data_IF_209851714300
#
_entry.id   IF_209851714300
#
_cell.length_a   1.000
_cell.length_b   1.000
_cell.length_c   1.000
_cell.angle_alpha   90.00
_cell.angle_beta   90.00
_cell.angle_gamma   90.00
#
_symmetry.space_group_name_H-M   'P 1'
#
loop_
_entity.id
_entity.type
_entity.pdbx_description
1 polymer ?
#
# COMPACT_ATOMS: atom_id res chain seq x y z
N UNK A 1 9.58 10.73 1.92
CA UNK A 1 9.19 10.37 0.90
C UNK A 1 8.24 8.92 0.21
N UNK A 2 9.08 8.21 0.66
CA UNK A 2 8.48 6.94 0.12
C UNK A 2 7.23 6.45 0.78
N UNK A 3 7.21 6.99 2.18
CA UNK A 3 5.61 6.72 2.55
C UNK A 3 4.12 7.69 1.37
N UNK A 4 4.95 8.80 1.31
CA UNK A 4 3.72 9.72 0.19
C UNK A 4 3.42 8.74 -0.90
N UNK A 5 4.72 8.55 -1.62
CA UNK A 5 4.76 7.76 -2.74
C UNK A 5 3.47 7.08 -2.84
N UNK A 6 4.14 5.55 -1.72
CA UNK A 6 3.20 4.43 -1.64
C UNK A 6 1.61 5.18 -1.22
N UNK A 7 1.42 6.36 -0.36
CA UNK A 7 -0.20 6.21 -0.33
C UNK A 7 -0.88 6.92 -1.61
N UNK A 8 0.04 7.71 -2.35
CA UNK A 8 -0.30 8.40 -3.56
C UNK A 8 -0.29 7.05 -4.58
N UNK A 9 0.20 6.65 -4.77
CA UNK A 9 0.38 5.45 -6.08
C UNK A 9 -0.63 4.12 -5.28
N UNK A 10 -1.07 3.94 -4.72
CA UNK A 10 -2.07 3.10 -3.87
C UNK A 10 -3.72 3.76 -3.43
N UNK A 11 -3.49 4.82 -3.83
CA UNK A 11 -4.97 5.49 -3.67
C UNK A 11 -5.45 6.01 -5.16
N UNK A 12 -6.64 5.19 -5.39
CA UNK A 12 -7.52 5.14 -6.49
C UNK A 12 -7.81 6.93 -7.73
N UNK A 13 -7.55 7.44 -6.44
CA UNK A 13 -7.93 9.06 -7.15
C UNK A 13 -7.11 9.49 -7.50
N UNK A 14 -5.78 8.71 -7.09
CA UNK A 14 -4.74 9.07 -7.81
C UNK A 14 -4.15 8.55 -9.14
N UNK A 15 -4.55 8.05 -9.16
CA UNK A 15 -4.44 6.90 -10.65
C UNK A 15 -4.32 7.57 -11.85
N UNK A 16 -5.03 8.50 -12.42
CA UNK A 16 -5.04 9.66 -13.27
C UNK A 16 -3.82 10.76 -13.68
N UNK A 17 -3.52 10.39 -12.47
CA UNK A 17 -1.80 11.43 -12.39
C UNK A 17 -0.79 10.36 -12.65
N UNK A 18 -0.76 9.07 -11.70
CA UNK A 18 0.56 8.39 -12.18
C UNK A 18 0.80 8.34 -13.67
N UNK A 19 -0.73 7.86 -14.26
CA UNK A 19 -0.34 7.54 -16.16
C UNK A 19 0.10 9.21 -16.32
N UNK A 20 -0.70 10.18 -16.75
CA UNK A 20 -0.41 11.31 -16.49
C UNK A 20 1.23 11.78 -16.27
N UNK A 21 2.07 11.67 -15.59
CA UNK A 21 3.20 11.43 -15.19
C UNK A 21 4.41 10.89 -15.94
N UNK A 22 3.82 9.22 -16.34
CA UNK A 22 4.64 9.04 -17.15
C UNK A 22 4.14 9.12 -18.18
N UNK A 23 3.16 9.46 -19.19
CA UNK A 23 3.57 9.72 -20.09
C UNK A 23 3.91 11.39 -20.86
N UNK A 24 4.24 12.20 -19.70
CA UNK A 24 4.84 13.51 -19.66
C UNK A 24 6.10 12.71 -19.73
N UNK A 25 6.56 11.76 -18.91
CA UNK A 25 8.09 11.25 -19.16
C UNK A 25 8.74 10.61 -20.48
N UNK A 26 6.93 10.15 -20.97
CA UNK A 26 8.08 9.18 -22.36
C UNK A 26 7.72 10.15 -23.62
N UNK A 27 7.44 11.03 -23.30
CA UNK A 27 6.67 11.90 -24.35
C UNK A 27 7.96 13.20 -24.36
N UNK A 28 8.48 13.37 -23.46
CA UNK A 28 9.87 13.91 -23.49
C UNK A 28 11.31 13.26 -23.46
N UNK A 29 11.14 12.14 -23.74
CA UNK A 29 11.95 11.17 -24.56
C UNK A 29 13.14 10.81 -23.33
N UNK A 30 12.82 10.63 -22.29
CA UNK A 30 13.38 10.52 -20.56
C UNK A 30 13.90 9.18 -20.60
N UNK A 31 14.63 8.89 -20.31
CA UNK A 31 16.01 7.60 -20.28
C UNK A 31 15.27 6.75 -18.61
N UNK A 32 15.09 5.91 -18.54
CA UNK A 32 14.63 5.45 -17.15
C UNK A 32 13.39 5.71 -16.77
N UNK A 33 12.53 6.30 -17.58
CA UNK A 33 10.71 6.30 -17.16
C UNK A 33 10.62 6.14 -15.64
N UNK A 34 10.75 4.86 -15.29
CA UNK A 34 10.20 4.28 -14.48
C UNK A 34 10.74 4.89 -13.12
N UNK A 35 12.08 5.10 -13.30
CA UNK A 35 13.17 5.42 -12.10
C UNK A 35 12.91 7.04 -11.77
N UNK A 36 12.58 7.64 -13.04
CA UNK A 36 12.59 9.40 -12.82
C UNK A 36 10.93 8.83 -12.31
N UNK A 37 10.35 8.22 -12.66
CA UNK A 37 8.14 8.49 -12.40
C UNK A 37 8.77 8.00 -10.60
N UNK A 38 9.35 7.48 -10.04
CA UNK A 38 9.68 6.70 -8.43
C UNK A 38 10.14 7.99 -8.03
N UNK A 39 11.07 8.85 -8.37
CA UNK A 39 12.03 10.01 -7.54
C UNK A 39 11.62 10.79 -7.34
N UNK A 40 10.56 11.39 -8.82
CA UNK A 40 10.18 12.73 -9.18
C UNK A 40 8.50 12.88 -9.02
N UNK A 41 7.24 11.67 -8.66
CA UNK A 41 6.47 11.69 -9.04
C UNK A 41 5.57 12.52 -7.61
N UNK A 42 6.47 12.27 -6.80
CA UNK A 42 5.50 12.77 -5.52
C UNK A 42 5.66 14.84 -5.40
N UNK A 43 6.79 15.22 -5.95
CA UNK A 43 7.43 16.86 -5.92
C UNK A 43 6.41 17.09 -7.63
N UNK A 44 6.29 16.17 -8.63
CA UNK A 44 5.35 16.49 -9.52
C UNK A 44 3.99 16.60 -9.26
N UNK A 45 3.24 15.36 -8.63
CA UNK A 45 2.16 15.69 -7.95
C UNK A 45 1.50 16.87 -7.16
N UNK A 46 2.70 17.22 -6.13
CA UNK A 46 2.22 18.16 -5.59
C UNK A 46 1.88 19.47 -6.18
N UNK A 47 3.08 19.86 -7.36
CA UNK A 47 2.61 21.08 -8.22
C UNK A 47 1.78 21.32 -8.29
N UNK A 48 2.07 19.97 -9.53
CA UNK A 48 0.27 19.45 -10.33
C UNK A 48 -1.06 19.97 -10.09
N UNK A 49 -0.96 19.37 -8.43
CA UNK A 49 -2.36 19.42 -7.89
C UNK A 49 -2.66 20.81 -7.15
N UNK A 50 -1.90 21.31 -6.50
CA UNK A 50 -1.88 22.95 -6.13
C UNK A 50 -2.17 23.61 -7.25
N UNK A 51 -1.41 23.57 -8.58
CA UNK A 51 -1.93 24.62 -9.65
C UNK A 51 -3.70 24.19 -9.87
N UNK A 52 -4.02 23.28 -10.33
CA UNK A 52 -5.64 22.88 -10.36
C UNK A 52 -6.53 23.34 -9.29
N UNK A 53 -5.99 23.68 -8.17
CA UNK A 53 -6.77 23.63 -7.02
C UNK A 53 -7.29 24.86 -6.76
N UNK A 54 -6.07 25.95 -7.11
CA UNK A 54 -6.53 27.30 -6.89
C UNK A 54 -7.26 27.56 -8.65
N UNK A 55 -7.18 26.61 -9.16
CA UNK A 55 -8.40 27.06 -10.41
C UNK A 55 -9.86 26.25 -10.46
N UNK A 56 -9.81 25.53 -9.37
CA UNK A 56 -10.94 24.85 -8.65
C UNK A 56 -11.57 23.87 -10.05
N UNK A 57 -10.27 23.04 -10.36
CA UNK A 57 -10.43 21.56 -11.10
C UNK A 57 -9.89 20.64 -10.32
N UNK A 58 -9.96 20.34 -9.14
CA UNK A 58 -9.42 19.19 -8.32
C UNK A 58 -10.35 19.58 -7.05
N UNK A 59 -10.83 18.49 -6.68
CA UNK A 59 -11.20 17.94 -4.93
C UNK A 59 -10.38 18.21 -3.93
N UNK A 60 -10.53 18.47 -2.62
CA UNK A 60 -10.03 18.84 -1.59
C UNK A 60 -9.36 17.91 -1.08
N UNK A 61 -10.02 16.63 -1.22
CA UNK A 61 -9.18 15.09 -1.12
C UNK A 61 -8.05 14.84 -2.11
N UNK A 62 -7.73 15.21 -3.10
CA UNK A 62 -6.43 15.39 -3.85
C UNK A 62 -5.40 16.26 -3.25
N UNK A 63 -6.12 17.66 -2.82
CA UNK A 63 -5.33 18.76 -2.62
C UNK A 63 -4.77 18.25 -1.54
N UNK A 64 -5.36 17.66 -0.36
CA UNK A 64 -4.84 17.13 0.40
C UNK A 64 -4.13 15.94 0.95
N UNK A 65 -4.09 14.72 -0.26
CA UNK A 65 -2.95 14.04 -1.05
C UNK A 65 -1.59 14.73 -1.56
N UNK A 66 -1.86 16.17 -2.05
CA UNK A 66 -0.81 16.07 -2.92
C UNK A 66 0.04 17.12 -1.49
N UNK A 67 -0.63 17.74 -0.69
CA UNK A 67 0.09 18.43 0.62
C UNK A 67 0.94 17.33 2.13
N UNK A 68 0.61 15.94 1.30
CA UNK A 68 1.05 14.99 2.51
C UNK A 68 0.50 14.70 3.67
N UNK A 69 1.30 14.08 4.31
CA UNK A 69 0.58 13.14 6.18
C UNK A 69 0.96 14.73 6.81
N UNK A 70 0.51 14.95 7.83
CA UNK A 70 1.50 15.63 9.56
C UNK A 70 2.60 14.23 9.42
N UNK A 71 3.67 14.95 9.92
CA UNK A 71 5.07 14.65 10.03
C UNK A 71 5.19 13.41 10.88
N UNK A 72 4.24 13.32 12.27
CA UNK A 72 4.12 12.47 13.02
C UNK A 72 2.87 11.08 12.73
N UNK A 73 3.71 10.15 13.61
CA UNK A 73 2.76 9.09 13.04
C UNK A 73 2.47 8.53 14.37
N UNK A 74 1.01 7.93 14.31
CA UNK A 74 0.09 7.24 15.68
C UNK A 74 1.04 5.39 15.52
N UNK A 75 1.22 4.65 15.92
CA UNK A 75 1.31 3.89 16.10
C UNK A 75 0.27 2.81 16.94
N UNK A 76 -0.53 2.05 16.19
CA UNK A 76 -1.25 0.90 17.08
C UNK A 76 -1.23 -0.33 17.61
N UNK A 77 -1.77 -1.20 18.14
CA UNK A 77 -1.52 -2.45 19.00
C UNK A 77 -2.67 -3.22 18.02
N UNK A 78 -3.89 -2.41 17.57
CA UNK A 78 -5.38 -3.03 17.08
C UNK A 78 -5.55 -1.66 15.99
N UNK A 79 -6.30 -2.49 15.02
CA UNK A 79 -7.14 -1.35 14.69
C UNK A 79 -8.78 -2.54 14.30
N UNK A 80 -10.16 -1.23 13.57
CA UNK A 80 -10.94 -1.42 12.93
C UNK A 80 -10.99 -0.96 11.71
N UNK A 81 -11.22 -1.45 10.89
CA UNK A 81 -11.06 -0.69 9.09
C UNK A 81 -11.96 -1.91 8.66
N UNK A 82 -13.47 -1.41 8.12
CA UNK A 82 -13.96 -1.78 6.82
C UNK A 82 -14.73 -2.85 7.03
N UNK A 83 -15.05 -2.88 8.59
CA UNK A 83 -15.83 -3.86 9.28
C UNK A 83 -14.44 -5.56 9.64
N UNK A 84 -13.59 -5.01 9.15
CA UNK A 84 -12.70 -5.96 9.69
C UNK A 84 -12.15 -5.80 11.06
N UNK A 85 -11.59 -6.53 12.07
CA UNK A 85 -10.45 -6.67 12.87
C UNK A 85 -8.84 -6.66 13.07
N UNK A 86 -7.62 -6.09 13.05
CA UNK A 86 -6.74 -6.37 12.31
C UNK A 86 -5.65 -6.29 13.71
N UNK A 87 -4.96 -6.90 14.35
CA UNK A 87 -3.67 -6.67 15.68
C UNK A 87 -2.71 -6.92 14.59
N UNK A 88 -1.69 -6.46 15.46
CA UNK A 88 0.11 -7.00 15.44
C UNK A 88 0.10 -7.84 16.15
N UNK A 89 1.28 -8.93 15.29
CA UNK A 89 1.29 -10.63 16.00
C UNK A 89 1.96 -10.08 17.23
N UNK A 90 2.32 -9.27 18.14
CA UNK A 90 3.70 -8.81 18.97
C UNK A 90 2.05 -9.11 20.35
N UNK A 91 1.17 -8.81 20.01
CA UNK A 91 -0.39 -8.92 21.00
C UNK A 91 -0.93 -9.56 20.86
N UNK A 92 -1.15 -11.24 19.53
CA UNK A 92 -1.73 -11.90 19.61
C UNK A 92 -1.56 -12.89 20.08
N UNK A 93 0.03 -13.12 20.07
CA UNK A 93 1.14 -13.96 21.46
C UNK A 93 0.12 -14.69 22.45
N UNK A 94 -0.27 -13.75 22.89
CA UNK A 94 -1.20 -14.07 24.48
C UNK A 94 -2.95 -14.47 24.30
N UNK A 95 -2.94 -14.52 22.91
CA UNK A 95 -4.37 -14.85 22.41
C UNK A 95 -4.79 -15.96 21.76
N UNK A 96 -5.89 -16.31 22.24
CA UNK A 96 -6.63 -17.55 21.38
C UNK A 96 -6.54 -17.27 20.06
N UNK A 97 -6.82 -15.88 19.36
CA UNK A 97 -7.52 -16.05 18.34
C UNK A 97 -6.16 -14.75 17.75
N UNK A 98 -5.93 -15.48 15.87
CA UNK A 98 -5.13 -14.86 14.85
C UNK A 98 -6.14 -13.87 14.70
N UNK A 99 -5.19 -12.12 14.09
CA UNK A 99 -6.02 -11.32 13.67
C UNK A 99 -5.22 -10.46 12.73
N UNK A 100 -3.55 -10.55 13.02
CA UNK A 100 -2.51 -10.59 12.19
C UNK A 100 -2.25 -10.87 10.95
N UNK A 101 -2.91 -11.48 10.57
CA UNK A 101 -2.86 -12.48 8.96
C UNK A 101 -3.53 -11.07 8.01
N UNK A 102 -2.47 -10.79 6.80
CA UNK A 102 -2.95 -10.09 6.14
C UNK A 102 -2.82 -10.94 4.32
N UNK A 103 -3.59 -10.50 3.32
CA UNK A 103 -3.45 -10.77 1.89
C UNK A 103 -3.59 -9.33 1.33
N UNK A 104 -2.81 -9.41 0.46
CA UNK A 104 -2.74 -8.26 -0.75
C UNK A 104 -3.36 -8.93 -2.25
N UNK A 105 -4.22 -8.81 -2.41
CA UNK A 105 -4.73 -9.91 -4.01
C UNK A 105 -3.59 -8.75 -5.08
N UNK A 106 -2.95 -9.80 -5.88
CA UNK A 106 -2.79 -9.45 -7.01
C UNK A 106 -3.31 -8.82 -8.28
N UNK A 107 -2.89 -7.99 -8.88
CA UNK A 107 -3.12 -7.14 -10.10
C UNK A 107 -2.45 -8.26 -11.30
N UNK A 108 -3.21 -7.78 -12.79
CA UNK A 108 -1.97 -8.31 -13.63
C UNK A 108 -0.80 -8.33 -13.93
N UNK A 109 -0.40 -7.03 -13.47
CA UNK A 109 1.09 -6.47 -13.32
C UNK A 109 2.00 -7.37 -11.96
N UNK A 110 1.17 -7.96 -11.22
CA UNK A 110 2.10 -9.19 -10.35
C UNK A 110 1.54 -10.37 -10.88
N UNK A 111 0.91 -10.49 -11.95
CA UNK A 111 0.83 -12.07 -12.37
C UNK A 111 -0.21 -12.72 -12.02
N UNK A 112 -1.06 -12.11 -11.22
CA UNK A 112 -2.18 -11.97 -10.43
C UNK A 112 -2.11 -13.41 -8.80
N UNK A 113 -0.99 -12.70 -8.60
CA UNK A 113 -0.60 -13.33 -7.57
C UNK A 113 -0.61 -12.67 -6.60
N UNK A 114 -1.58 -13.43 -5.30
CA UNK A 114 -1.81 -13.06 -4.13
C UNK A 114 -0.67 -13.07 -3.00
N UNK A 115 -0.24 -11.86 -2.11
CA UNK A 115 0.83 -11.93 -0.96
C UNK A 115 0.15 -12.33 -0.05
N UNK A 116 0.59 -12.94 0.52
CA UNK A 116 0.24 -13.01 2.38
C UNK A 116 1.75 -12.54 3.63
N UNK A 117 0.92 -11.75 4.38
CA UNK A 117 2.02 -11.65 5.29
C UNK A 117 1.20 -11.48 6.68
N UNK A 118 2.24 -11.01 7.77
CA UNK A 118 2.08 -10.45 9.07
C UNK A 118 1.93 -9.17 9.82
N UNK A 119 1.16 -8.83 10.07
CA UNK A 119 1.17 -7.01 10.73
C UNK A 119 2.21 -7.60 12.18
N UNK A 120 2.98 -6.32 11.87
CA UNK A 120 4.05 -6.49 13.03
C UNK A 120 4.09 -4.97 13.43
N UNK A 121 3.25 -4.20 12.23
CA UNK A 121 3.06 -2.94 12.86
C UNK A 121 1.78 -1.99 11.97
N UNK A 122 0.74 -1.64 13.00
CA UNK A 122 -0.08 -1.00 12.42
C UNK A 122 0.19 0.75 12.69
N UNK A 123 0.34 1.44 11.40
CA UNK A 123 0.96 2.82 11.63
C UNK A 123 -0.41 3.76 11.14
N UNK A 124 -0.81 4.57 11.81
CA UNK A 124 -1.61 5.79 11.08
C UNK A 124 -1.01 6.94 11.15
N UNK A 125 -1.48 7.72 10.21
CA UNK A 125 -1.00 9.18 9.39
C UNK A 125 -2.05 9.83 9.11
N UNK A 126 -1.77 11.59 9.63
CA UNK A 126 -3.06 12.04 9.59
C UNK A 126 -2.91 13.06 7.98
N UNK A 127 -4.00 13.32 7.27
CA UNK A 127 -3.84 14.26 6.67
C UNK A 127 -4.40 15.16 6.56
N UNK A 128 -4.35 16.37 5.74
CA UNK A 128 -5.52 17.71 6.25
C UNK A 128 -6.87 17.61 6.04
N UNK A 129 -7.74 17.68 6.31
CA UNK A 129 -9.11 17.89 6.00
C UNK A 129 -9.92 16.80 6.81
N UNK A 130 -9.29 16.19 7.94
CA UNK A 130 -9.42 15.02 8.97
C UNK A 130 -9.74 13.87 7.86
N UNK A 131 -8.76 13.73 6.97
CA UNK A 131 -8.41 12.47 6.22
C UNK A 131 -7.37 11.01 7.34
N UNK A 132 -7.74 10.06 7.23
CA UNK A 132 -6.07 9.13 7.62
C UNK A 132 -6.26 8.36 7.28
N UNK A 133 -5.00 7.72 7.34
CA UNK A 133 -4.57 6.65 6.16
C UNK A 133 -3.75 5.51 6.96
N UNK A 134 -4.29 4.59 7.41
CA UNK A 134 -3.82 3.37 7.88
C UNK A 134 -2.90 2.04 6.94
N UNK A 135 -1.51 2.21 7.41
CA UNK A 135 -0.80 1.42 6.55
C UNK A 135 -0.60 0.44 7.77
N UNK A 136 -0.44 -0.73 7.03
CA UNK A 136 0.28 -1.91 7.94
C UNK A 136 1.92 -2.44 7.48
N UNK A 137 2.20 -2.09 8.09
CA UNK A 137 4.08 -2.80 8.16
C UNK A 137 3.84 -4.31 8.08
N UNK A 138 4.16 -5.47 6.96
CA UNK A 138 4.19 -6.70 7.07
C UNK A 138 5.20 -7.25 7.12
N UNK A 139 5.69 -8.54 7.82
CA UNK A 139 6.67 -9.59 6.87
C UNK A 139 5.69 -10.46 6.09
N UNK A 140 6.37 -10.67 4.97
CA UNK A 140 5.29 -11.06 4.08
C UNK A 140 5.95 -12.60 3.85
N UNK A 141 5.37 -13.56 3.48
CA UNK A 141 5.68 -15.18 2.91
C UNK A 141 6.36 -14.92 1.93
N UNK A 142 7.36 -15.98 1.26
CA UNK A 142 7.48 -16.45 -0.11
C UNK A 142 6.52 -16.85 -0.38
N UNK A 143 5.90 -16.51 -1.48
CA UNK A 143 4.71 -17.28 -1.99
C UNK A 143 5.05 -17.83 -3.18
N UNK A 144 5.63 -19.15 -3.44
CA UNK A 144 5.66 -20.34 -4.51
C UNK A 144 5.41 -19.17 -5.80
N UNK A 145 5.63 -19.69 -7.20
CA UNK A 145 5.52 -19.51 -8.49
C UNK A 145 4.37 -20.32 -8.62
N UNK A 146 3.21 -20.13 -9.54
CA UNK A 146 1.76 -20.92 -9.72
C UNK A 146 1.87 -22.48 -9.96
N UNK A 147 3.84 -22.82 -10.60
CA UNK A 147 3.82 -24.41 -11.04
C UNK A 147 4.07 -24.92 -9.17
N UNK A 148 4.29 -24.68 -8.82
CA UNK A 148 4.39 -25.16 -6.91
C UNK A 148 3.75 -24.63 -6.10
N UNK A 149 3.20 -25.87 -5.44
CA UNK A 149 2.22 -25.96 -4.31
C UNK A 149 2.62 -25.54 -2.60
N UNK A 150 4.29 -25.77 -2.47
CA UNK A 150 4.85 -25.35 -1.35
C UNK A 150 5.83 -24.17 -1.51
N UNK A 151 6.14 -23.93 -0.18
CA UNK A 151 7.17 -23.00 -0.05
C UNK A 151 7.44 -22.63 1.37
N UNK A 152 8.58 -22.45 2.09
CA UNK A 152 8.43 -21.94 3.48
C UNK A 152 7.56 -21.41 4.38
N UNK A 153 6.79 -22.40 5.22
CA UNK A 153 5.44 -21.47 5.75
C UNK A 153 4.43 -21.31 4.59
N UNK A 154 3.96 -22.00 3.71
CA UNK A 154 2.97 -21.60 2.62
C UNK A 154 2.71 -23.26 2.24
N UNK A 155 1.61 -23.66 1.81
CA UNK A 155 0.90 -24.61 1.46
C UNK A 155 -0.38 -24.10 0.80
N UNK A 156 -0.11 -24.95 -0.52
CA UNK A 156 -1.57 -24.90 -1.27
C UNK A 156 -2.25 -26.35 -1.28
N UNK A 157 -3.05 -26.69 -0.95
CA UNK A 157 -4.14 -28.17 -0.82
C UNK A 157 -4.48 -27.66 -2.71
N UNK A 158 -5.10 -29.28 -2.93
CA UNK A 158 -5.39 -29.38 -4.44
C UNK A 158 -7.00 -29.02 -4.44
N UNK A 159 -7.97 -27.94 -3.66
CA UNK A 159 -9.04 -27.80 -3.88
C UNK A 159 -8.65 -26.14 -3.96
N UNK A 160 -7.08 -25.63 -4.03
CA UNK A 160 -6.59 -24.35 -3.98
C UNK A 160 -6.85 -23.66 -2.28
N UNK A 161 -6.84 -24.23 -1.23
CA UNK A 161 -6.76 -23.39 -0.07
C UNK A 161 -5.66 -23.09 0.35
N UNK A 162 -5.59 -21.75 0.51
CA UNK A 162 -3.98 -21.49 1.12
C UNK A 162 -4.06 -21.91 2.52
N UNK A 163 -2.94 -22.82 3.16
CA UNK A 163 -2.72 -22.86 4.31
C UNK A 163 -1.26 -22.06 4.79
N UNK A 164 -1.48 -21.26 6.02
CA UNK A 164 -0.18 -19.93 5.94
C UNK A 164 0.63 -20.78 7.29
N UNK A 165 1.59 -21.51 7.84
CA UNK A 165 2.38 -20.91 8.90
C UNK A 165 2.87 -19.97 9.18
N UNK A 166 2.14 -19.04 9.73
CA UNK A 166 2.95 -17.97 10.69
C UNK A 166 4.27 -17.95 11.97
N UNK A 167 4.32 -19.25 12.23
CA UNK A 167 5.47 -19.93 12.79
C UNK A 167 6.98 -19.55 11.86
N UNK A 168 6.72 -19.54 10.48
CA UNK A 168 7.63 -20.01 9.19
C UNK A 168 8.13 -18.70 8.74
N UNK A 169 7.85 -17.57 9.21
CA UNK A 169 8.62 -16.41 8.66
C UNK A 169 9.92 -16.12 8.39
#
# INVERSE_FOLDING_TARGET
>A
KQIRHYIITNCEESNSWTDEHLDELTRAGAHSVQKRHRDEFVDWFERRIQALHKEGKVNDLLYALSRGPDPRARVYNRTFINGFFFRNDSVERDLNTQNSGVVVRGDARSGNLDWFGVIKKIICVDFPSEKEVVLFQCDWFDVPSANKNQSTGYKKDDYGYIDVDTTRL
#
